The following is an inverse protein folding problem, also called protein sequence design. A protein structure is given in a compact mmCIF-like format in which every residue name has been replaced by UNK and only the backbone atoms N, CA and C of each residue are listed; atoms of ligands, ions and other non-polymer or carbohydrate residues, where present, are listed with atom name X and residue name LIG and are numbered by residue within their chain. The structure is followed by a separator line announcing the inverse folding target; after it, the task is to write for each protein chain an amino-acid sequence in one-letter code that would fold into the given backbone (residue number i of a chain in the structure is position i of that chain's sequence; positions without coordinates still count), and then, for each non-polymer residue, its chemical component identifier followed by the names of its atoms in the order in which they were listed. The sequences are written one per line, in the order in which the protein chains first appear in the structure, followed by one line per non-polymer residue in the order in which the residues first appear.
data_IF_592641429336
#
_entry.id   IF_592641429336
#
_cell.length_a   1.000
_cell.length_b   1.000
_cell.length_c   1.000
_cell.angle_alpha   90.00
_cell.angle_beta   90.00
_cell.angle_gamma   90.00
#
_symmetry.space_group_name_H-M   'P 1'
#
loop_
_entity.id
_entity.type
_entity.pdbx_description
1 polymer ?
#
# COMPACT_ATOMS: atom_id res chain seq x y z
N UNK A 1 -12.21 1.69 -23.83
CA UNK A 1 -13.17 0.74 -24.38
C UNK A 1 -14.70 0.66 -23.24
N UNK A 2 -14.56 0.58 -22.02
CA UNK A 2 -15.49 0.50 -20.98
C UNK A 2 -15.64 1.76 -20.39
N UNK A 3 -15.09 2.62 -20.17
CA UNK A 3 -15.24 3.98 -20.27
C UNK A 3 -15.96 4.63 -21.00
N UNK A 4 -16.03 4.56 -22.25
CA UNK A 4 -16.42 5.31 -23.42
C UNK A 4 -17.96 4.34 -23.51
N UNK A 5 -18.01 3.49 -23.12
CA UNK A 5 -19.24 2.28 -23.00
C UNK A 5 -20.41 3.34 -21.74
N UNK A 6 -20.04 3.19 -20.52
CA UNK A 6 -20.09 3.89 -19.38
C UNK A 6 -21.17 5.61 -20.39
N UNK A 7 -20.80 6.24 -21.37
CA UNK A 7 -21.33 7.43 -21.47
C UNK A 7 -22.38 7.48 -21.97
N UNK A 8 -23.01 6.16 -22.43
CA UNK A 8 -24.07 5.61 -23.12
C UNK A 8 -24.96 5.00 -22.66
N UNK A 9 -24.34 4.26 -21.50
CA UNK A 9 -24.84 2.76 -20.94
C UNK A 9 -24.97 2.93 -19.62
N UNK A 10 -24.18 4.16 -18.57
CA UNK A 10 -24.02 4.18 -17.24
C UNK A 10 -25.26 3.47 -16.80
N UNK A 11 -26.60 3.83 -16.88
CA UNK A 11 -27.93 3.87 -16.06
C UNK A 11 -28.43 1.80 -16.23
N UNK A 12 -28.40 1.77 -17.86
CA UNK A 12 -28.08 -0.20 -18.04
C UNK A 12 -27.30 -0.72 -17.12
N UNK A 13 -26.18 -0.04 -17.35
CA UNK A 13 -24.80 -0.92 -16.72
C UNK A 13 -25.11 -0.96 -15.34
N UNK A 14 -25.36 -0.07 -14.80
CA UNK A 14 -25.46 -0.17 -13.28
C UNK A 14 -26.61 -1.26 -12.52
N UNK A 15 -28.05 -1.29 -13.32
CA UNK A 15 -29.08 -2.05 -12.97
C UNK A 15 -28.88 -3.47 -13.64
N UNK A 16 -28.05 -3.63 -14.60
CA UNK A 16 -27.49 -4.89 -15.11
C UNK A 16 -26.61 -5.30 -13.82
N UNK A 17 -25.63 -4.66 -13.44
CA UNK A 17 -24.86 -5.13 -12.31
C UNK A 17 -25.96 -5.64 -11.13
N UNK A 18 -26.45 -5.00 -10.33
CA UNK A 18 -27.58 -5.19 -9.56
C UNK A 18 -28.84 -6.59 -9.49
N UNK A 19 -28.92 -6.78 -11.16
CA UNK A 19 -29.77 -7.45 -11.78
C UNK A 19 -28.91 -8.99 -11.27
N UNK A 20 -28.05 -8.59 -12.21
CA UNK A 20 -26.56 -9.42 -11.98
C UNK A 20 -26.73 -10.51 -10.59
N UNK A 21 -25.88 -9.43 -9.97
CA UNK A 21 -25.69 -10.23 -8.56
C UNK A 21 -27.06 -11.00 -7.79
N UNK A 22 -28.30 -10.35 -7.79
CA UNK A 22 -29.14 -10.37 -7.56
C UNK A 22 -29.35 -12.36 -8.03
N UNK A 23 -29.55 -11.74 -9.53
CA UNK A 23 -29.07 -13.48 -9.99
C UNK A 23 -28.31 -14.16 -9.92
N UNK A 24 -27.35 -14.13 -9.37
CA UNK A 24 -25.85 -15.39 -9.03
C UNK A 24 -26.17 -15.19 -7.47
N UNK A 25 -26.71 -14.57 -7.04
CA UNK A 25 -27.14 -15.14 -5.76
C UNK A 25 -28.49 -16.00 -5.55
N UNK A 26 -29.62 -15.79 -6.58
CA UNK A 26 -30.30 -16.73 -6.40
C UNK A 26 -29.81 -17.84 -6.87
N UNK A 27 -28.88 -18.00 -8.21
CA UNK A 27 -28.49 -19.09 -8.75
C UNK A 27 -27.69 -20.20 -7.52
N UNK A 28 -26.96 -19.32 -6.80
CA UNK A 28 -26.25 -19.67 -5.60
C UNK A 28 -27.23 -20.92 -4.41
N UNK A 29 -28.35 -20.16 -4.31
CA UNK A 29 -29.33 -20.67 -3.32
C UNK A 29 -29.89 -22.03 -4.23
N UNK A 30 -30.63 -21.34 -5.16
CA UNK A 30 -31.17 -22.67 -5.76
C UNK A 30 -29.88 -23.81 -6.49
N UNK A 31 -28.57 -23.49 -6.41
CA UNK A 31 -27.68 -24.58 -6.87
C UNK A 31 -26.92 -25.43 -4.86
N UNK A 32 -27.35 -24.59 -3.79
CA UNK A 32 -27.17 -25.14 -2.87
C UNK A 32 -28.00 -25.91 -2.20
N UNK A 33 -28.97 -25.60 -2.69
CA UNK A 33 -31.11 -26.19 -2.37
C UNK A 33 -30.98 -27.85 -2.89
N UNK A 34 -30.61 -27.67 -4.68
CA UNK A 34 -30.17 -28.69 -4.71
C UNK A 34 -29.25 -29.40 -4.36
N UNK A 35 -28.16 -29.36 -4.02
CA UNK A 35 -27.07 -30.40 -3.64
C UNK A 35 -27.16 -30.72 -2.53
N UNK A 36 -28.33 -29.68 -1.51
CA UNK A 36 -28.62 -30.33 -0.36
C UNK A 36 -29.39 -31.34 -0.57
N UNK A 37 -30.07 -31.29 -1.12
CA UNK A 37 -31.49 -32.07 -1.23
C UNK A 37 -30.33 -33.61 -2.01
N UNK A 38 -29.78 -33.38 -2.99
CA UNK A 38 -28.90 -34.66 -3.36
C UNK A 38 -28.33 -35.38 -2.19
N UNK A 39 -27.69 -34.52 -1.33
CA UNK A 39 -26.74 -34.61 0.10
C UNK A 39 -27.81 -35.60 0.69
N UNK A 40 -28.84 -35.17 1.09
CA UNK A 40 -30.06 -35.81 1.97
C UNK A 40 -30.30 -36.90 1.74
N UNK A 41 -31.05 -37.19 0.17
CA UNK A 41 -31.05 -37.96 -0.29
C UNK A 41 -30.61 -39.21 -0.52
N UNK A 42 -28.75 -39.19 -1.01
CA UNK A 42 -27.50 -39.89 -1.30
C UNK A 42 -26.66 -39.19 -0.06
N UNK A 43 -26.94 -39.73 1.35
CA UNK A 43 -25.56 -39.52 2.18
C UNK A 43 -24.02 -40.55 1.60
N UNK A 44 -22.90 -39.64 1.66
CA UNK A 44 -22.08 -40.19 1.23
C UNK A 44 -20.92 -40.01 2.71
N UNK A 45 -20.79 -41.68 2.93
CA UNK A 45 -19.87 -42.25 4.22
C UNK A 45 -18.89 -42.47 4.04
N UNK A 46 -18.31 -42.51 3.11
CA UNK A 46 -16.68 -42.50 2.70
C UNK A 46 -16.16 -41.29 2.06
N UNK A 47 -15.70 -40.25 3.04
CA UNK A 47 -15.31 -38.86 2.34
C UNK A 47 -13.60 -39.39 2.35
N UNK A 48 -12.91 -38.76 1.55
CA UNK A 48 -11.41 -38.88 0.70
C UNK A 48 -10.86 -38.15 2.57
N UNK A 49 -10.07 -38.72 2.62
CA UNK A 49 -9.52 -38.28 3.85
C UNK A 49 -8.44 -38.25 3.42
N UNK A 50 -7.85 -36.91 3.42
CA UNK A 50 -6.17 -37.37 2.80
C UNK A 50 -6.14 -35.18 3.13
N UNK A 51 -4.54 -34.97 3.54
CA UNK A 51 -4.08 -33.89 3.53
C UNK A 51 -4.23 -32.35 2.71
N UNK A 52 -3.98 -32.85 1.04
CA UNK A 52 -4.23 -32.15 0.16
C UNK A 52 -5.45 -31.54 -0.07
N UNK A 53 -5.55 -30.24 -0.67
CA UNK A 53 -6.36 -28.93 -0.62
C UNK A 53 -7.77 -29.25 -1.25
N UNK A 54 -7.45 -29.92 -2.12
CA UNK A 54 -8.31 -31.28 -2.91
C UNK A 54 -9.11 -32.00 -1.99
N UNK A 55 -8.89 -32.89 -1.25
CA UNK A 55 -9.77 -33.86 -0.60
C UNK A 55 -10.27 -33.21 0.36
N UNK A 56 -9.67 -31.69 1.25
CA UNK A 56 -10.29 -30.87 2.38
C UNK A 56 -11.56 -30.84 1.59
N UNK A 57 -11.34 -29.70 0.36
CA UNK A 57 -12.47 -29.21 -0.03
C UNK A 57 -13.45 -29.98 -0.24
N UNK A 58 -13.17 -31.48 -0.97
CA UNK A 58 -14.24 -32.44 -1.49
C UNK A 58 -14.57 -32.59 0.02
N UNK A 59 -14.39 -33.28 0.94
CA UNK A 59 -14.80 -33.47 2.26
C UNK A 59 -15.78 -32.49 2.67
N UNK A 60 -15.88 -30.95 2.46
CA UNK A 60 -16.72 -29.77 2.63
C UNK A 60 -17.84 -30.46 2.23
N UNK A 61 -17.79 -30.29 0.99
CA UNK A 61 -18.81 -30.43 0.00
C UNK A 61 -19.61 -31.72 -0.45
N UNK A 62 -18.99 -32.89 0.04
CA UNK A 62 -20.03 -33.77 0.15
C UNK A 62 -20.81 -34.00 1.88
N UNK A 63 -20.30 -33.01 2.72
CA UNK A 63 -21.19 -32.94 3.76
C UNK A 63 -22.84 -31.87 3.39
N UNK A 64 -23.51 -32.38 3.51
CA UNK A 64 -25.10 -31.69 2.98
C UNK A 64 -25.13 -30.80 4.25
N UNK A 65 -24.51 -30.56 5.69
CA UNK A 65 -24.68 -29.46 6.77
C UNK A 65 -24.33 -28.25 5.75
N UNK A 66 -22.87 -27.94 5.04
CA UNK A 66 -22.04 -27.20 4.57
C UNK A 66 -23.19 -26.73 3.73
N UNK A 67 -24.03 -27.13 2.70
CA UNK A 67 -25.02 -26.47 2.08
C UNK A 67 -25.91 -25.92 2.33
N UNK A 68 -26.43 -26.12 3.68
CA UNK A 68 -27.52 -25.77 4.47
C UNK A 68 -27.03 -24.40 4.53
N UNK A 69 -26.01 -24.50 5.28
CA UNK A 69 -25.67 -23.11 5.85
C UNK A 69 -24.94 -22.40 4.98
N UNK A 70 -24.84 -23.05 3.92
CA UNK A 70 -24.85 -21.95 2.33
C UNK A 70 -25.44 -21.46 2.12
N UNK A 71 -26.86 -21.83 1.69
CA UNK A 71 -27.90 -21.49 1.55
C UNK A 71 -29.01 -20.41 2.16
N UNK A 72 -28.52 -20.54 3.72
CA UNK A 72 -29.04 -20.07 5.05
C UNK A 72 -27.93 -18.68 4.55
N UNK A 73 -27.08 -18.49 4.67
CA UNK A 73 -25.97 -17.50 4.26
C UNK A 73 -26.15 -16.94 3.08
N UNK A 74 -26.68 -17.34 2.43
CA UNK A 74 -26.79 -16.40 0.86
C UNK A 74 -28.24 -15.90 1.14
N UNK A 75 -29.22 -16.36 1.32
CA UNK A 75 -30.46 -15.76 1.62
C UNK A 75 -30.26 -15.01 2.42
N UNK A 76 -30.02 -14.72 3.84
CA UNK A 76 -29.67 -13.52 4.41
C UNK A 76 -28.77 -12.09 3.60
N UNK A 77 -27.94 -12.80 2.94
CA UNK A 77 -27.06 -11.86 2.20
C UNK A 77 -28.04 -11.36 1.19
N UNK A 78 -28.90 -11.84 0.18
CA UNK A 78 -29.82 -11.53 -0.72
C UNK A 78 -31.09 -10.17 -0.23
N UNK A 79 -31.38 -10.74 0.72
CA UNK A 79 -32.74 -10.03 1.66
C UNK A 79 -32.06 -8.26 1.89
N UNK A 80 -31.15 -8.64 2.68
CA UNK A 80 -30.18 -7.70 2.64
C UNK A 80 -30.13 -6.50 1.74
N UNK A 81 -29.43 -7.23 0.72
CA UNK A 81 -28.91 -6.60 -0.54
C UNK A 81 -30.18 -5.99 -1.23
N UNK A 82 -31.68 -6.31 -1.72
CA UNK A 82 -32.86 -6.39 -1.42
C UNK A 82 -33.50 -5.46 -1.33
N UNK A 83 -33.02 -5.27 -0.09
CA UNK A 83 -33.89 -4.28 0.88
C UNK A 83 -32.74 -2.83 1.03
N UNK A 84 -31.23 -3.03 0.55
CA UNK A 84 -30.83 -1.85 0.24
C UNK A 84 -30.93 -1.18 -0.74
N UNK A 85 -31.18 -1.90 -2.23
CA UNK A 85 -31.48 -1.66 -3.54
C UNK A 85 -33.06 -0.94 -2.95
N UNK A 86 -33.89 -1.70 -2.58
CA UNK A 86 -35.18 -0.70 -2.75
C UNK A 86 -35.51 0.92 -1.38
N UNK A 87 -34.67 0.93 -0.25
CA UNK A 87 -34.30 1.48 0.38
C UNK A 87 -34.01 3.06 -0.02
N UNK A 88 -32.60 3.00 -0.70
CA UNK A 88 -31.54 3.69 -1.63
C UNK A 88 -32.66 3.56 -3.08
N UNK A 89 -33.59 3.61 -3.00
CA UNK A 89 -33.81 3.38 -4.97
C UNK A 89 -33.37 5.13 -5.49
N UNK A 90 -34.02 6.08 -4.32
CA UNK A 90 -33.74 7.44 -5.08
C UNK A 90 -32.55 8.20 -5.02
N UNK A 91 -31.71 7.54 -4.07
CA UNK A 91 -30.54 8.06 -4.02
C UNK A 91 -29.57 7.33 -5.49
N UNK A 92 -30.03 6.00 -5.98
CA UNK A 92 -29.17 5.04 -6.84
C UNK A 92 -29.39 5.91 -8.16
N UNK A 93 -30.77 6.54 -7.84
CA UNK A 93 -30.96 7.48 -9.83
C UNK A 93 -30.19 8.74 -9.57
N UNK A 94 -29.62 9.12 -8.46
CA UNK A 94 -28.81 10.65 -8.19
C UNK A 94 -27.47 9.95 -8.77
N UNK A 95 -27.20 9.32 -7.68
CA UNK A 95 -25.71 8.40 -8.25
C UNK A 95 -25.17 7.75 -10.11
N UNK A 96 -26.60 7.26 -10.62
CA UNK A 96 -26.33 6.99 -11.87
C UNK A 96 -26.45 8.36 -12.50
N UNK A 97 -26.88 9.33 -12.25
CA UNK A 97 -26.98 11.03 -13.13
C UNK A 97 -25.31 11.30 -12.77
N UNK A 98 -24.42 11.27 -11.57
CA UNK A 98 -23.53 11.49 -10.99
C UNK A 98 -22.54 10.94 -12.16
N UNK A 99 -22.42 9.11 -12.03
CA UNK A 99 -22.03 8.88 -12.79
C UNK A 99 -21.49 8.70 -14.45
N UNK A 100 -22.81 9.36 -15.09
CA UNK A 100 -22.85 9.58 -16.23
C UNK A 100 -22.88 10.47 -16.85
N UNK A 101 -22.32 11.72 -15.74
CA UNK A 101 -21.92 13.18 -15.99
C UNK A 101 -20.02 12.61 -15.80
N UNK A 102 -19.66 12.23 -14.75
CA UNK A 102 -17.94 11.39 -14.92
C UNK A 102 -17.96 11.17 -16.08
N UNK A 103 -18.60 10.32 -16.55
CA UNK A 103 -17.86 9.44 -17.61
C UNK A 103 -18.10 10.08 -18.92
N UNK A 104 -18.63 11.03 -19.08
CA UNK A 104 -18.73 12.36 -19.95
C UNK A 104 -17.45 12.83 -20.05
N UNK A 105 -17.18 13.24 -18.82
CA UNK A 105 -15.89 14.16 -18.38
C UNK A 105 -14.67 13.16 -19.02
N UNK A 106 -14.33 12.45 -18.43
CA UNK A 106 -13.31 11.25 -18.52
C UNK A 106 -13.45 11.02 -20.25
N UNK A 107 -14.42 10.58 -21.12
CA UNK A 107 -14.22 10.26 -22.17
C UNK A 107 -14.11 11.54 -22.93
N UNK A 108 -14.51 12.70 -22.65
CA UNK A 108 -13.75 14.15 -23.63
C UNK A 108 -12.60 14.36 -23.18
N UNK A 109 -11.85 14.03 -22.39
CA UNK A 109 -10.19 13.94 -21.77
C UNK A 109 -9.79 13.10 -21.75
N UNK A 110 -9.68 12.56 -23.10
CA UNK A 110 -8.85 10.69 -23.56
C UNK A 110 -7.61 10.71 -22.86
N UNK A 111 -6.56 11.35 -22.45
CA UNK A 111 -5.48 11.40 -21.93
C UNK A 111 -5.58 11.27 -20.24
N UNK A 112 -7.08 11.49 -19.67
CA UNK A 112 -7.27 10.69 -17.91
C UNK A 112 -6.65 8.77 -18.24
N UNK A 113 -7.26 8.96 -19.36
CA UNK A 113 -7.59 7.06 -19.30
C UNK A 113 -6.12 6.66 -19.40
N UNK A 114 -5.01 6.95 -19.86
CA UNK A 114 -3.36 6.61 -19.63
C UNK A 114 -3.02 7.65 -18.40
N UNK A 115 -3.61 8.67 -17.68
CA UNK A 115 -3.26 9.48 -16.38
C UNK A 115 -2.74 8.14 -15.26
N UNK A 116 -3.41 7.05 -15.14
CA UNK A 116 -3.18 6.08 -13.78
C UNK A 116 -1.49 5.57 -14.25
N UNK A 117 -1.08 5.70 -15.30
CA UNK A 117 0.20 5.11 -15.31
C UNK A 117 1.56 6.23 -14.92
N UNK A 118 0.99 7.36 -14.83
CA UNK A 118 1.48 8.77 -13.99
C UNK A 118 1.89 8.54 -12.48
N UNK A 119 0.90 8.38 -11.73
CA UNK A 119 0.79 8.05 -10.53
C UNK A 119 1.77 6.99 -10.05
N UNK A 120 1.60 5.58 -10.42
CA UNK A 120 2.25 4.78 -10.36
C UNK A 120 3.62 4.18 -10.59
N UNK A 121 4.29 5.30 -11.81
CA UNK A 121 5.96 6.00 -12.03
C UNK A 121 6.37 5.96 -11.14
N UNK A 122 5.61 7.61 -10.71
CA UNK A 122 5.68 8.88 -9.36
C UNK A 122 6.24 7.79 -8.13
N UNK A 123 5.44 7.07 -7.53
CA UNK A 123 5.57 6.21 -6.35
C UNK A 123 6.93 5.30 -6.53
N UNK A 124 6.59 4.39 -7.47
CA UNK A 124 8.32 3.63 -7.74
C UNK A 124 9.01 4.28 -7.57
N UNK A 125 9.24 5.28 -8.31
CA UNK A 125 10.39 6.88 -8.11
C UNK A 125 10.86 7.01 -6.75
N UNK A 126 9.79 7.70 -5.93
CA UNK A 126 9.90 8.11 -4.70
C UNK A 126 10.37 6.93 -3.73
N UNK A 127 9.97 5.70 -4.30
CA UNK A 127 10.40 4.49 -3.09
C UNK A 127 11.71 4.22 -3.93
N UNK A 128 12.14 4.08 -5.10
CA UNK A 128 13.44 3.82 -5.49
C UNK A 128 14.48 4.91 -4.78
N UNK A 129 14.08 6.09 -5.04
CA UNK A 129 14.83 7.12 -3.93
C UNK A 129 15.16 7.22 -2.61
N UNK A 130 14.06 6.90 -1.94
CA UNK A 130 14.48 6.74 -1.03
C UNK A 130 15.21 5.11 -0.23
N UNK A 131 14.82 4.18 -1.39
CA UNK A 131 15.66 2.94 -0.69
C UNK A 131 16.85 3.72 -1.06
N UNK A 132 17.46 4.24 -2.19
CA UNK A 132 18.70 4.74 -2.75
C UNK A 132 19.20 5.59 -1.29
N UNK A 133 18.84 6.94 -1.36
CA UNK A 133 19.42 7.45 0.17
C UNK A 133 19.57 6.81 1.49
N UNK A 134 18.65 5.78 1.32
CA UNK A 134 19.00 4.63 2.60
C UNK A 134 20.20 3.97 2.65
N UNK A 135 20.36 3.11 1.30
CA UNK A 135 21.50 2.60 1.67
C UNK A 135 23.32 3.45 1.12
N UNK A 136 22.82 4.45 0.99
CA UNK A 136 23.46 5.42 0.53
C UNK A 136 24.16 5.57 1.80
N UNK A 137 23.39 6.16 2.99
CA UNK A 137 23.57 6.47 4.22
C UNK A 137 23.85 5.29 5.21
N UNK A 138 23.62 4.36 4.86
CA UNK A 138 23.91 2.85 5.54
C UNK A 138 25.65 2.61 5.03
N UNK A 139 26.33 3.12 4.06
CA UNK A 139 27.59 2.99 3.58
C UNK A 139 28.22 4.17 4.22
N UNK A 140 27.95 4.81 4.86
CA UNK A 140 28.23 6.27 5.74
C UNK A 140 29.28 5.55 7.20
N UNK A 141 30.42 5.65 7.03
CA UNK A 141 31.27 5.80 8.12
C UNK A 141 32.49 5.45 7.94
N UNK A 142 33.52 4.68 9.08
CA UNK A 142 34.90 4.14 8.96
C UNK A 142 34.66 2.52 9.09
N UNK A 143 34.91 1.62 8.28
CA UNK A 143 35.11 0.18 8.70
C UNK A 143 35.65 0.07 9.91
N UNK A 144 35.00 -0.78 10.72
CA UNK A 144 35.75 -1.19 12.06
C UNK A 144 36.60 -2.94 11.49
N UNK A 145 37.55 -2.96 11.94
CA UNK A 145 38.15 -4.14 11.61
C UNK A 145 38.41 -5.26 13.09
N UNK A 146 38.58 -6.26 12.94
CA UNK A 146 39.04 -7.15 14.37
C UNK A 146 39.54 -8.40 14.40
N UNK A 147 41.04 -8.41 15.15
CA UNK A 147 41.75 -9.55 14.89
C UNK A 147 41.10 -11.11 15.77
N UNK A 148 40.80 -11.83 14.87
CA UNK A 148 39.81 -13.09 14.84
C UNK A 148 40.95 -14.03 14.71
N UNK A 149 40.96 -15.19 15.46
CA UNK A 149 41.71 -16.32 15.43
C UNK A 149 43.24 -16.63 15.88
N UNK A 150 43.11 -15.23 16.71
CA UNK A 150 44.41 -15.39 17.52
C UNK A 150 44.94 -16.53 18.52
N UNK A 151 45.87 -17.28 18.61
CA UNK A 151 45.86 -18.46 19.52
C UNK A 151 47.14 -18.29 19.89
N UNK A 152 47.63 -17.70 21.14
CA UNK A 152 48.92 -17.57 21.81
C UNK A 152 49.89 -18.48 22.62
N UNK A 153 48.80 -19.42 22.31
CA UNK A 153 49.16 -20.79 23.26
C UNK A 153 50.09 -21.79 22.16
N UNK A 154 50.05 -21.35 21.06
CA UNK A 154 50.57 -22.38 19.91
C UNK A 154 52.31 -21.37 19.14
N UNK A 155 53.14 -22.12 19.72
CA UNK A 155 54.52 -21.63 19.30
C UNK A 155 54.45 -21.38 18.01
N UNK A 156 53.43 -22.46 17.37
CA UNK A 156 53.87 -22.45 15.12
C UNK A 156 52.42 -21.23 14.90
N UNK A 157 51.61 -20.90 16.35
CA UNK A 157 50.70 -20.22 15.68
C UNK A 157 51.21 -18.42 14.69
N UNK A 158 50.19 -17.81 14.47
CA UNK A 158 50.48 -16.78 13.29
C UNK A 158 51.03 -15.61 14.93
N UNK A 159 52.49 -15.32 14.50
CA UNK A 159 52.73 -14.11 15.58
C UNK A 159 52.98 -12.52 14.68
N UNK A 160 52.68 -11.73 15.25
CA UNK A 160 52.38 -10.15 14.58
C UNK A 160 53.90 -9.37 15.54
N UNK A 161 54.39 -8.79 14.71
CA UNK A 161 55.60 -8.16 15.08
C UNK A 161 55.56 -6.73 14.78
N UNK A 162 54.32 -6.28 15.10
CA UNK A 162 53.93 -4.46 14.44
C UNK A 162 54.85 -3.43 15.45
N UNK A 163 54.88 -2.06 15.36
CA UNK A 163 55.55 -1.01 15.73
C UNK A 163 54.57 -0.43 17.13
N UNK A 164 54.97 -0.09 18.10
CA UNK A 164 56.40 -1.15 18.56
C UNK A 164 55.39 -1.50 20.26
N UNK A 165 55.26 -2.50 19.87
CA UNK A 165 54.97 -3.68 20.97
C UNK A 165 53.00 -4.41 21.38
N UNK A 166 52.54 -3.90 20.18
CA UNK A 166 51.40 -4.63 20.34
C UNK A 166 51.18 -6.02 19.99
N UNK A 167 51.22 -6.48 21.18
CA UNK A 167 50.69 -8.43 21.08
C UNK A 167 48.85 -8.28 20.58
N UNK A 168 48.12 -8.11 19.29
CA UNK A 168 47.22 -8.31 18.99
C UNK A 168 46.66 -9.68 19.97
N UNK A 169 45.40 -9.48 20.63
CA UNK A 169 44.37 -10.02 20.87
C UNK A 169 43.60 -10.46 20.21
N UNK A 170 42.60 -11.54 20.53
CA UNK A 170 41.03 -12.20 19.92
C UNK A 170 40.41 -10.73 20.22
N UNK A 171 39.56 -10.12 19.18
CA UNK A 171 38.91 -8.52 19.39
C UNK A 171 39.53 -7.39 19.46
N UNK A 172 40.88 -7.21 19.16
CA UNK A 172 41.91 -5.99 19.20
C UNK A 172 41.39 -5.31 17.53
N UNK A 173 41.79 -4.28 17.90
CA UNK A 173 41.35 -3.01 16.71
C UNK A 173 42.96 -3.00 15.52
N UNK A 174 42.49 -3.20 14.20
CA UNK A 174 43.81 -3.92 13.47
C UNK A 174 43.22 -2.95 12.30
N UNK A 175 44.08 -2.66 11.91
CA UNK A 175 43.86 -2.32 10.37
C UNK A 175 44.61 -3.32 9.22
N UNK A 176 43.81 -3.38 8.39
CA UNK A 176 44.05 -4.90 7.41
C UNK A 176 45.50 -4.83 6.84
N UNK A 177 45.92 -3.85 6.26
CA UNK A 177 47.13 -3.41 5.62
C UNK A 177 48.43 -3.56 6.59
N UNK A 178 48.64 -2.99 7.91
CA UNK A 178 49.36 -3.02 8.64
C UNK A 178 49.48 -4.56 9.47
N UNK A 179 48.42 -5.18 9.12
CA UNK A 179 48.05 -6.23 10.33
C UNK A 179 48.41 -7.87 8.82
N UNK A 180 48.44 -7.25 7.62
CA UNK A 180 49.40 -8.33 7.01
C UNK A 180 50.72 -8.01 6.53
N UNK A 181 51.29 -6.76 6.56
CA UNK A 181 52.65 -6.52 6.66
C UNK A 181 53.35 -7.11 7.67
N UNK A 182 53.09 -6.89 9.04
CA UNK A 182 53.49 -7.65 10.09
C UNK A 182 53.30 -9.09 11.21
N UNK A 183 51.62 -9.55 10.26
CA UNK A 183 51.76 -10.83 11.08
C UNK A 183 52.15 -12.04 10.11
N UNK A 184 52.98 -12.62 10.34
CA UNK A 184 53.24 -13.79 9.46
C UNK A 184 53.48 -15.29 10.39
N UNK A 185 53.27 -16.71 9.89
CA UNK A 185 53.12 -17.24 10.59
C UNK A 185 54.47 -18.40 9.85
N UNK A 186 55.20 -19.32 11.12
CA UNK A 186 56.09 -20.10 10.22
C UNK A 186 55.76 -21.58 9.54
N UNK A 187 56.06 -21.02 7.91
CA UNK A 187 56.02 -22.55 7.44
C UNK A 187 56.98 -23.54 6.93
N UNK A 188 57.36 -24.32 7.05
CA UNK A 188 57.80 -25.12 6.36
C UNK A 188 58.42 -25.36 4.91
N UNK A 189 59.32 -24.39 4.14
CA UNK A 189 59.14 -24.20 2.79
C UNK A 189 59.67 -25.52 1.81
N UNK A 190 59.67 -25.46 0.70
CA UNK A 190 60.67 -27.07 -0.31
C UNK A 190 62.26 -26.33 0.28
N UNK A 191 62.94 -27.63 0.50
CA UNK A 191 64.31 -27.53 1.07
C UNK A 191 64.30 -27.95 2.64
N UNK A 192 63.58 -28.05 3.58
CA UNK A 192 63.62 -27.86 4.64
C UNK A 192 64.20 -26.34 5.34
N UNK A 193 63.52 -24.98 4.70
CA UNK A 193 64.01 -23.92 5.38
C UNK A 193 62.38 -23.10 5.79
N UNK A 194 62.80 -22.77 6.60
CA UNK A 194 61.67 -22.33 7.79
C UNK A 194 61.54 -20.31 6.99
N UNK A 195 60.37 -20.94 6.19
CA UNK A 195 60.00 -19.45 5.32
C UNK A 195 59.08 -19.20 6.27
N UNK A 196 58.51 -17.25 6.32
CA UNK A 196 57.10 -16.43 6.98
C UNK A 196 56.43 -16.16 5.93
N UNK A 197 55.40 -17.10 6.16
CA UNK A 197 54.21 -16.53 5.09
C UNK A 197 52.89 -15.65 5.50
N UNK A 198 51.89 -15.17 4.51
CA UNK A 198 50.48 -14.69 5.96
C UNK A 198 49.99 -15.66 6.91
N UNK A 199 49.35 -15.22 7.98
CA UNK A 199 48.85 -16.57 8.56
C UNK A 199 48.01 -16.55 8.46
N UNK A 200 47.51 -18.00 8.15
CA UNK A 200 46.33 -18.71 7.63
C UNK A 200 45.54 -18.78 8.99
N UNK A 201 45.41 -18.63 10.45
CA UNK A 201 44.74 -19.29 11.50
C UNK A 201 44.29 -17.71 11.71
N UNK A 202 44.95 -16.77 11.44
CA UNK A 202 44.59 -15.42 12.36
C UNK A 202 44.59 -14.05 11.26
N UNK A 203 43.17 -13.46 11.48
CA UNK A 203 43.05 -12.82 10.18
C UNK A 203 42.68 -11.05 11.05
N UNK A 204 42.69 -10.11 9.99
CA UNK A 204 42.03 -8.78 10.80
C UNK A 204 40.79 -9.10 9.70
N UNK A 205 39.61 -8.96 10.56
CA UNK A 205 38.16 -9.09 9.93
C UNK A 205 37.22 -7.88 10.06
N UNK A 206 37.07 -8.08 9.14
CA UNK A 206 35.58 -6.70 9.02
C UNK A 206 34.65 -7.06 10.12
N UNK A 207 34.45 -6.23 11.19
CA UNK A 207 33.25 -6.01 11.83
C UNK A 207 32.04 -5.78 11.93
N UNK A 208 32.19 -4.17 11.51
CA UNK A 208 30.96 -3.22 11.44
C UNK A 208 31.53 -1.98 10.70
N UNK A 209 30.68 -1.60 9.85
CA UNK A 209 30.67 0.17 10.03
C UNK A 209 30.45 0.98 11.05
N UNK A 210 31.21 1.85 11.69
CA UNK A 210 31.18 2.78 12.59
C UNK A 210 29.87 4.29 11.67
N UNK A 211 29.24 4.60 11.98
CA UNK A 211 28.36 5.48 11.32
C UNK A 211 28.21 6.69 12.42
N UNK A 212 28.93 7.75 12.19
CA UNK A 212 28.70 8.73 13.20
C UNK A 212 27.00 8.86 13.91
N UNK A 213 26.95 9.70 14.31
CA UNK A 213 25.57 9.75 15.81
C UNK A 213 24.14 10.48 14.61
N UNK A 214 25.23 11.28 13.67
CA UNK A 214 24.33 12.17 12.88
C UNK A 214 23.82 11.46 11.70
N UNK A 215 24.17 10.02 10.81
CA UNK A 215 23.68 9.17 9.93
C UNK A 215 22.25 8.89 10.81
N UNK A 216 22.23 8.46 12.03
CA UNK A 216 20.81 7.81 12.41
C UNK A 216 19.83 9.58 12.59
N UNK A 217 20.30 10.91 12.67
CA UNK A 217 19.09 11.92 11.88
C UNK A 217 18.82 11.74 10.72
N UNK A 218 19.77 11.64 9.19
CA UNK A 218 19.87 11.46 8.19
C UNK A 218 18.44 10.31 7.85
N UNK A 219 19.08 9.39 8.45
CA UNK A 219 17.89 7.79 8.30
C UNK A 219 16.35 8.49 8.94
N UNK A 220 16.37 9.46 9.86
CA UNK A 220 14.82 9.64 10.56
C UNK A 220 14.19 10.91 9.56
N UNK A 221 14.98 11.79 9.01
CA UNK A 221 14.42 12.48 7.74
C UNK A 221 14.34 11.77 6.32
N UNK A 222 15.34 10.71 5.96
CA UNK A 222 14.75 9.82 4.91
C UNK A 222 13.77 9.61 5.18
N UNK A 223 13.08 8.82 6.35
CA UNK A 223 11.34 7.98 6.39
C UNK A 223 10.34 9.16 6.32
N UNK A 224 11.00 10.34 7.30
CA UNK A 224 10.15 11.59 7.29
C UNK A 224 9.83 12.40 5.57
N UNK A 225 10.68 12.36 4.75
CA UNK A 225 11.13 12.75 3.79
C UNK A 225 10.30 11.39 2.79
N UNK A 226 10.07 10.02 2.76
CA UNK A 226 9.39 9.27 2.30
C UNK A 226 7.54 9.41 2.08
N UNK A 227 7.69 9.30 3.67
CA UNK A 227 5.90 9.31 3.66
C UNK A 227 5.44 10.46 2.97
N UNK A 228 6.56 11.89 3.18
CA UNK A 228 6.02 13.05 2.63
C UNK A 228 5.83 13.15 1.44
N UNK A 229 6.84 12.98 0.46
CA UNK A 229 6.90 12.43 -0.70
C UNK A 229 5.58 11.52 -1.61
N UNK A 230 5.59 10.35 -0.86
CA UNK A 230 4.47 9.72 -1.27
C UNK A 230 3.10 10.21 -0.97
N UNK A 231 2.41 10.81 0.57
CA UNK A 231 1.27 11.92 0.00
C UNK A 231 1.23 13.34 -0.90
N UNK A 232 2.69 13.88 -0.91
CA UNK A 232 2.83 15.01 -2.08
C UNK A 232 2.33 14.10 -3.59
N UNK A 233 2.95 12.90 -3.78
CA UNK A 233 2.24 12.57 -5.27
C UNK A 233 0.42 12.04 -5.34
N UNK A 234 0.63 11.35 -4.09
CA UNK A 234 -0.83 12.27 -3.95
C UNK A 234 -2.15 12.81 -3.94
N UNK A 235 -1.68 14.24 -3.64
CA UNK A 235 -2.06 15.04 -3.78
C UNK A 235 -1.72 15.88 -5.17
N UNK A 236 -0.52 15.77 -5.31
CA UNK A 236 -0.17 16.17 -6.83
C UNK A 236 -1.10 15.31 -7.97
N UNK A 237 -1.63 14.23 -8.24
CA UNK A 237 -2.62 13.23 -8.64
C UNK A 237 -3.91 14.04 -8.59
N UNK A 238 -4.17 14.18 -7.28
CA UNK A 238 -6.02 14.94 -7.12
C UNK A 238 -5.84 16.13 -7.40
N UNK A 239 -4.75 17.02 -7.71
CA UNK A 239 -5.27 18.09 -7.91
C UNK A 239 -4.94 18.56 -9.66
N UNK A 240 -4.14 17.94 -10.06
CA UNK A 240 -3.88 17.99 -11.86
C UNK A 240 -5.67 17.24 -12.41
N UNK A 241 -6.09 16.19 -11.51
CA UNK A 241 -6.96 15.43 -12.25
C UNK A 241 -8.52 16.69 -11.83
N UNK A 242 -8.66 17.12 -10.55
CA UNK A 242 -9.44 18.14 -9.95
C UNK A 242 -9.31 19.45 -11.04
N UNK A 243 -8.43 19.86 -11.30
CA UNK A 243 -7.84 20.97 -12.69
C UNK A 243 -8.31 20.61 -14.17
N UNK A 244 -8.25 19.43 -14.55
CA UNK A 244 -8.48 18.93 -15.67
C UNK A 244 -10.42 18.86 -15.59
N UNK A 245 -10.42 18.42 -14.55
CA UNK A 245 -12.37 18.51 -14.67
C UNK A 245 -12.87 19.91 -14.43
N UNK A 246 -12.29 20.36 -13.29
CA UNK A 246 -12.98 21.99 -13.35
C UNK A 246 -12.66 22.76 -14.98
N UNK A 247 -11.68 22.27 -15.68
CA UNK A 247 -11.70 22.59 -16.79
C UNK A 247 -12.73 22.59 -17.95
N UNK A 248 -13.04 21.27 -18.23
CA UNK A 248 -13.57 20.34 -18.48
C UNK A 248 -15.13 20.80 -18.07
N UNK A 249 -15.59 20.88 -17.09
CA UNK A 249 -16.96 21.44 -16.17
C UNK A 249 -17.47 22.93 -16.38
N UNK A 250 -16.67 23.90 -16.39
CA UNK A 250 -16.78 24.87 -16.72
C UNK A 250 -16.83 25.68 -17.92
N UNK A 251 -15.89 24.78 -19.07
CA UNK A 251 -16.15 25.18 -20.13
C UNK A 251 -17.58 24.96 -20.90
N UNK A 252 -18.11 25.88 -21.25
CA UNK A 252 -19.26 25.90 -22.00
C UNK A 252 -19.65 24.73 -22.80
N UNK A 253 -18.88 25.23 -23.96
CA UNK A 253 -19.02 24.48 -25.16
C UNK A 253 -17.64 23.28 -25.73
N UNK A 254 -18.20 22.36 -24.66
CA UNK A 254 -17.05 21.05 -24.69
C UNK A 254 -15.96 20.75 -26.06
N UNK A 255 -16.28 21.48 -27.19
CA UNK A 255 -15.44 21.56 -28.35
C UNK A 255 -14.12 22.25 -27.85
N UNK A 256 -14.36 23.30 -27.12
CA UNK A 256 -13.31 24.57 -27.08
C UNK A 256 -12.97 24.03 -25.81
N UNK A 257 -12.43 22.66 -24.79
CA UNK A 257 -11.38 21.88 -24.25
C UNK A 257 -10.77 21.68 -25.01
N UNK A 258 -9.51 21.80 -23.87
CA UNK A 258 -7.64 21.43 -24.60
C UNK A 258 -8.13 20.04 -24.71
N UNK A 259 -7.12 19.49 -26.37
CA UNK A 259 -6.64 18.19 -26.44
C UNK A 259 -6.17 17.77 -25.83
N UNK A 260 -4.78 18.34 -24.86
CA UNK A 260 -3.65 18.04 -23.99
C UNK A 260 -4.37 18.51 -22.59
N UNK A 261 -5.70 18.25 -22.33
CA UNK A 261 -5.83 19.26 -21.07
C UNK A 261 -5.19 18.48 -19.68
N UNK A 262 -5.27 17.48 -19.72
CA UNK A 262 -4.91 16.94 -18.72
C UNK A 262 -3.11 17.45 -18.34
N UNK A 263 -2.47 17.31 -19.31
CA UNK A 263 -0.87 17.93 -19.67
C UNK A 263 -0.48 19.19 -19.34
N UNK A 264 -1.78 20.46 -19.80
CA UNK A 264 -2.28 21.42 -19.15
C UNK A 264 -2.04 21.60 -17.88
N UNK A 265 -2.67 21.08 -17.19
CA UNK A 265 -3.71 21.05 -15.90
C UNK A 265 -2.16 20.79 -15.09
N UNK A 266 -1.58 19.66 -15.42
CA UNK A 266 -0.17 18.88 -14.68
C UNK A 266 0.50 20.27 -14.59
N UNK A 267 1.12 21.03 -15.81
CA UNK A 267 1.69 22.74 -15.83
C UNK A 267 1.44 23.43 -14.75
N UNK A 268 -0.13 23.66 -15.10
CA UNK A 268 -0.76 24.35 -14.05
C UNK A 268 -0.21 24.06 -12.65
N UNK A 269 -0.44 23.02 -11.94
CA UNK A 269 -0.17 22.24 -10.90
C UNK A 269 1.31 22.70 -10.36
N UNK A 270 2.34 22.54 -11.54
CA UNK A 270 3.86 22.73 -11.02
C UNK A 270 4.55 24.33 -11.10
N UNK A 271 3.25 25.12 -11.93
CA UNK A 271 3.69 26.32 -12.23
C UNK A 271 2.97 26.85 -10.40
N UNK A 272 1.98 26.38 -10.14
CA UNK A 272 0.91 27.24 -9.37
C UNK A 272 1.03 26.75 -8.04
N UNK A 273 0.54 25.43 -8.40
CA UNK A 273 -0.13 24.88 -6.71
C UNK A 273 1.14 23.91 -5.73
N UNK A 274 2.34 23.57 -6.47
CA UNK A 274 3.21 23.12 -5.44
C UNK A 274 3.40 23.48 -4.38
N UNK A 275 3.23 24.90 -3.84
CA UNK A 275 3.50 24.86 -2.32
C UNK A 275 1.98 24.19 -1.74
N UNK A 276 0.67 24.57 -2.26
CA UNK A 276 -0.49 24.11 -1.84
C UNK A 276 -0.42 23.01 -1.29
N UNK A 277 0.43 21.82 -2.62
CA UNK A 277 0.01 20.54 -2.42
C UNK A 277 1.49 19.79 -1.20
N UNK A 278 2.74 20.78 -1.23
CA UNK A 278 3.35 20.79 -0.37
C UNK A 278 3.09 20.58 1.43
N UNK A 279 2.36 21.50 1.30
CA UNK A 279 1.21 22.23 2.74
C UNK A 279 0.68 21.40 2.84
N UNK A 280 -0.51 20.92 2.24
CA UNK A 280 -1.36 19.68 2.31
C UNK A 280 -0.86 18.43 2.74
N UNK A 281 0.09 17.60 1.92
CA UNK A 281 0.63 16.57 2.25
C UNK A 281 1.60 16.59 3.19
N UNK A 282 1.90 18.23 3.70
CA UNK A 282 3.26 17.47 5.31
C UNK A 282 2.00 17.58 6.12
N UNK A 283 0.90 17.97 6.42
CA UNK A 283 0.08 17.74 7.36
C UNK A 283 -0.23 16.67 7.72
N UNK A 284 -0.62 15.81 6.74
CA UNK A 284 -1.14 14.38 6.33
C UNK A 284 0.06 13.21 7.01
N UNK A 285 1.55 13.75 6.40
CA UNK A 285 3.08 13.06 6.87
C UNK A 285 2.68 13.41 8.36
N UNK A 286 2.75 14.42 9.21
CA UNK A 286 2.63 14.86 10.70
C UNK A 286 1.77 13.65 11.21
N UNK A 287 0.67 14.03 10.75
CA UNK A 287 -0.18 12.25 11.75
C UNK A 287 0.11 11.46 11.19
N UNK A 288 0.55 10.86 10.21
CA UNK A 288 1.04 9.48 9.43
C UNK A 288 2.01 9.03 10.55
N UNK A 289 3.00 10.00 10.69
CA UNK A 289 4.36 9.84 11.69
C UNK A 289 3.95 9.42 13.00
N UNK A 290 2.84 10.48 13.57
CA UNK A 290 2.21 10.57 15.45
C UNK A 290 1.84 8.80 15.17
N UNK A 291 0.84 8.50 13.84
CA UNK A 291 0.52 7.12 14.20
C UNK A 291 1.67 5.99 14.46
N UNK A 292 2.67 5.89 13.60
CA UNK A 292 3.62 5.09 13.46
C UNK A 292 3.95 4.88 14.56
N UNK A 293 4.62 6.01 15.46
CA UNK A 293 5.08 6.32 16.90
C UNK A 293 3.90 5.64 17.72
N UNK A 294 2.59 5.88 18.12
CA UNK A 294 1.78 5.45 18.77
C UNK A 294 1.87 3.83 18.37
N UNK A 295 1.76 3.39 17.07
CA UNK A 295 1.68 1.61 16.82
C UNK A 295 3.28 1.24 17.92
N UNK A 296 4.29 2.01 17.27
CA UNK A 296 5.35 1.26 17.80
C UNK A 296 5.78 1.51 19.46
N UNK A 297 4.80 2.62 20.26
CA UNK A 297 4.88 2.51 22.13
C UNK A 297 4.05 1.38 22.06
N UNK A 298 2.67 1.08 21.32
CA UNK A 298 2.05 0.22 22.27
C UNK A 298 3.02 -1.44 21.83
N UNK A 299 3.25 -1.64 21.04
CA UNK A 299 4.03 -2.51 20.83
C UNK A 299 5.69 -2.52 22.20
N UNK A 300 6.34 -1.91 22.17
CA UNK A 300 7.11 -1.68 23.38
C UNK A 300 6.30 -2.31 24.46
N UNK A 301 5.52 -1.56 24.77
CA UNK A 301 4.32 -1.53 26.00
C UNK A 301 3.75 -2.79 26.33
N UNK A 302 3.60 -3.48 25.53
CA UNK A 302 2.87 -5.50 25.32
C UNK A 302 3.94 -6.07 26.11
N UNK A 303 5.45 -5.14 26.64
CA UNK A 303 5.74 -5.45 27.46
C UNK A 303 5.79 -5.30 28.93
N UNK A 304 4.96 -4.31 29.29
CA UNK A 304 4.35 -4.09 30.52
C UNK A 304 2.74 -3.75 30.58
N UNK A 305 1.77 -4.86 31.33
CA UNK A 305 1.28 -5.09 30.76
C UNK A 305 -0.39 -4.33 31.70
N UNK A 306 -0.20 -3.05 31.71
CA UNK A 306 -0.92 -2.35 32.55
C UNK A 306 -2.59 -1.65 32.22
N UNK A 307 -3.56 -1.73 32.41
CA UNK A 307 -4.83 -1.35 31.94
C UNK A 307 -5.22 -0.02 31.98
N UNK A 308 -4.46 1.24 32.61
CA UNK A 308 -4.95 2.00 32.03
C UNK A 308 -4.02 2.84 30.69
N UNK A 309 -2.87 2.25 30.66
CA UNK A 309 -2.05 2.78 29.62
C UNK A 309 -2.85 2.18 28.50
N UNK A 310 -3.27 1.02 28.18
CA UNK A 310 -3.92 0.76 27.36
C UNK A 310 -5.52 1.04 26.78
N UNK A 311 -5.72 1.41 27.91
CA UNK A 311 -6.57 2.58 27.88
C UNK A 311 -6.36 3.67 26.62
N UNK A 312 -5.43 4.82 27.17
CA UNK A 312 -4.62 5.70 26.53
C UNK A 312 -4.76 5.52 25.64
N UNK A 313 -3.45 4.35 25.29
CA UNK A 313 -3.07 4.14 23.60
C UNK A 313 -4.19 3.77 22.75
N UNK A 314 -5.35 2.89 23.06
CA UNK A 314 -6.51 2.34 22.09
C UNK A 314 -7.28 4.58 21.95
N UNK A 315 -7.36 5.02 23.20
CA UNK A 315 -7.98 6.33 22.60
C UNK A 315 -7.33 7.57 21.92
N UNK A 316 -6.07 7.57 21.86
CA UNK A 316 -5.20 8.00 20.91
C UNK A 316 -4.75 7.26 19.61
N UNK A 317 -5.08 6.53 19.51
CA UNK A 317 -4.81 5.38 18.00
C UNK A 317 -6.03 5.72 17.39
N UNK A 318 -7.44 5.98 17.75
CA UNK A 318 -8.74 5.82 17.81
C UNK A 318 -8.67 7.15 17.10
N UNK A 319 -8.11 8.46 18.01
CA UNK A 319 -8.54 9.45 17.59
C UNK A 319 -7.01 10.00 16.58
N UNK A 320 -6.51 9.65 16.53
CA UNK A 320 -5.47 10.09 15.36
C UNK A 320 -5.68 9.10 13.84
N UNK A 321 -6.53 7.99 14.08
CA UNK A 321 -6.69 7.26 13.00
C UNK A 321 -7.91 8.19 12.36
N UNK A 322 -8.66 8.70 13.17
CA UNK A 322 -10.26 9.32 12.82
C UNK A 322 -9.53 10.50 12.25
N UNK A 323 -8.45 11.33 12.83
CA UNK A 323 -7.92 12.76 12.47
C UNK A 323 -7.34 12.31 11.00
N UNK A 324 -6.32 11.30 10.92
CA UNK A 324 -5.69 11.18 9.44
C UNK A 324 -6.67 11.37 8.11
N UNK A 325 -8.11 9.96 8.84
CA UNK A 325 -9.00 9.91 7.69
C UNK A 325 -9.57 11.23 7.01
N UNK A 326 -9.80 12.26 8.62
CA UNK A 326 -10.36 14.06 8.09
C UNK A 326 -9.55 14.53 7.56
N UNK A 327 -8.30 14.95 7.43
CA UNK A 327 -7.61 15.61 6.90
C UNK A 327 -6.98 15.35 6.03
N UNK A 328 -7.51 13.90 5.64
CA UNK A 328 -7.06 13.14 3.65
C UNK A 328 -8.62 13.94 3.30
N UNK A 329 -9.74 13.42 3.89
CA UNK A 329 -10.97 13.97 3.12
C UNK A 329 -10.91 15.60 2.89
N UNK A 330 -10.19 16.33 4.05
CA UNK A 330 -10.25 17.77 4.25
C UNK A 330 -9.77 18.29 2.93
N UNK A 331 -8.22 17.62 2.77
CA UNK A 331 -7.01 18.12 1.99
C UNK A 331 -7.55 17.60 0.22
N UNK A 332 -8.53 16.31 0.12
CA UNK A 332 -8.89 16.04 -1.16
C UNK A 332 -10.24 17.24 -1.36
N UNK A 333 -10.83 17.63 -0.71
CA UNK A 333 -11.99 19.08 -1.02
C UNK A 333 -11.61 20.27 -1.50
N UNK A 334 -10.21 20.91 -0.15
CA UNK A 334 -9.51 21.61 -0.73
C UNK A 334 -8.78 21.86 -1.71
N UNK A 335 -8.00 20.56 -2.40
CA UNK A 335 -7.44 20.59 -3.56
C UNK A 335 -8.52 20.97 -4.66
N UNK A 336 -9.97 20.35 -4.81
CA UNK A 336 -10.73 21.00 -5.61
C UNK A 336 -11.27 22.30 -5.31
N UNK A 337 -11.45 22.81 -4.30
CA UNK A 337 -12.26 24.22 -4.44
C UNK A 337 -10.71 25.20 -4.40
N UNK A 338 -9.03 24.77 -4.36
CA UNK A 338 -7.85 25.71 -5.09
C UNK A 338 -8.00 25.13 -6.26
N UNK A 339 -8.46 23.99 -7.35
CA UNK A 339 -8.43 23.99 -8.72
C UNK A 339 -9.00 24.59 -9.53
N UNK A 340 -10.32 25.11 -8.19
CA UNK A 340 -11.93 25.61 -9.24
C UNK A 340 -11.38 27.22 -9.21
N UNK A 341 -10.84 27.50 -8.08
CA UNK A 341 -11.21 28.92 -7.57
C UNK A 341 -9.65 30.24 -7.61
N UNK A 342 -8.58 29.10 -7.77
CA UNK A 342 -7.07 29.55 -7.82
C UNK A 342 -6.97 29.93 -6.61
N UNK A 343 -7.64 30.08 -5.16
CA UNK A 343 -7.42 30.47 -4.16
C UNK A 343 -6.01 29.21 -3.08
N UNK A 344 -5.52 29.41 -2.06
CA UNK A 344 -4.99 28.83 -1.23
C UNK A 344 -5.25 27.79 -0.46
N UNK A 345 -4.52 27.17 0.31
CA UNK A 345 -5.03 25.76 1.06
C UNK A 345 -6.11 26.28 1.71
N UNK A 346 -5.62 27.19 3.25
CA UNK A 346 -6.95 27.33 4.07
C UNK A 346 -7.95 28.02 3.34
N UNK A 347 -7.90 29.20 2.89
CA UNK A 347 -9.48 29.40 2.26
C UNK A 347 -10.08 28.10 1.42
N UNK A 348 -9.58 27.47 0.12
CA UNK A 348 -10.45 26.21 0.01
C UNK A 348 -10.88 25.85 0.79
N UNK A 349 -10.03 25.22 1.99
CA UNK A 349 -10.40 24.20 2.55
C UNK A 349 -11.53 24.47 3.73
N UNK A 350 -11.67 26.04 3.93
CA UNK A 350 -12.75 26.43 4.66
C UNK A 350 -14.66 26.05 3.76
N UNK A 351 -13.85 26.79 2.33
CA UNK A 351 -14.78 26.50 1.43
C UNK A 351 -15.14 25.10 1.26
N UNK A 352 -14.48 24.21 0.98
CA UNK A 352 -14.60 23.11 0.73
C UNK A 352 -16.14 21.98 2.53
N UNK A 353 -15.22 22.84 3.51
CA UNK A 353 -15.67 22.12 4.45
C UNK A 353 -17.18 22.80 4.69
N UNK A 354 -17.73 24.16 4.38
CA UNK A 354 -18.66 24.89 4.79
C UNK A 354 -19.68 24.14 3.80
N UNK A 355 -19.27 23.80 2.12
CA UNK A 355 -20.07 23.22 1.11
C UNK A 355 -20.66 21.87 1.56
N UNK A 356 -19.85 21.21 1.92
CA UNK A 356 -20.01 19.90 2.75
C UNK A 356 -21.18 19.68 3.76
N UNK A 357 -20.62 20.54 4.52
CA UNK A 357 -21.73 20.74 5.96
C UNK A 357 -22.68 20.96 6.15
N UNK A 358 -23.06 21.99 4.70
CA UNK A 358 -24.40 22.31 4.45
C UNK A 358 -25.46 20.97 4.19
N UNK A 359 -25.21 19.72 3.87
CA UNK A 359 -25.94 19.11 3.54
C UNK A 359 -25.13 17.53 3.98
N UNK A 360 -24.53 17.13 4.84
CA UNK A 360 -23.97 16.00 4.97
C UNK A 360 -24.57 14.61 5.16
N UNK A 361 -25.66 14.74 5.79
CA UNK A 361 -26.39 13.66 5.41
C UNK A 361 -26.85 13.24 3.95
N UNK A 362 -26.87 14.10 3.40
CA UNK A 362 -27.04 13.82 1.86
C UNK A 362 -25.62 13.42 1.13
N UNK A 363 -24.59 13.91 1.22
CA UNK A 363 -23.67 13.43 0.46
C UNK A 363 -22.75 12.51 1.01
N UNK A 364 -22.74 12.24 2.69
CA UNK A 364 -22.54 10.88 3.07
C UNK A 364 -23.63 9.60 2.19
N UNK A 365 -24.47 10.04 2.48
CA UNK A 365 -25.70 9.03 2.09
C UNK A 365 -25.12 8.64 -0.06
N UNK A 366 -25.11 10.22 -0.85
CA UNK A 366 -24.82 9.64 -1.72
C UNK A 366 -23.42 8.70 -2.30
N UNK A 367 -22.40 9.21 -1.31
CA UNK A 367 -21.09 8.30 -1.23
C UNK A 367 -21.21 6.98 -1.33
N UNK A 368 -22.00 6.48 -0.09
CA UNK A 368 -22.01 5.18 0.51
C UNK A 368 -22.89 4.50 -0.36
N UNK A 369 -23.82 5.06 -1.22
CA UNK A 369 -24.57 4.50 -2.22
C UNK A 369 -23.34 4.35 -3.82
N UNK A 370 -22.62 5.68 -3.92
CA UNK A 370 -21.72 5.19 -4.79
C UNK A 370 -20.74 3.92 -4.65
N UNK A 371 -20.29 4.14 -3.59
CA UNK A 371 -19.37 3.00 -2.73
C UNK A 371 -19.99 1.57 -2.73
N UNK A 372 -21.37 1.47 -2.41
CA UNK A 372 -21.87 0.14 -2.52
C UNK A 372 -22.29 -0.06 -4.14
N UNK A 373 -22.50 0.56 -5.29
CA UNK A 373 -22.52 0.19 -6.60
C UNK A 373 -21.53 0.19 -7.29
N UNK A 374 -19.82 0.36 -6.93
CA UNK A 374 -18.56 -0.14 -7.23
C UNK A 374 -18.30 -0.87 -7.05
N UNK A 375 -18.47 -2.01 -5.12
CA UNK A 375 -18.77 -3.16 -5.10
C UNK A 375 -19.34 -3.93 -5.68
N UNK A 376 -20.56 -3.98 -5.89
CA UNK A 376 -21.29 -5.05 -6.75
C UNK A 376 -20.59 -4.89 -7.94
N UNK A 377 -20.38 -3.96 -8.61
CA UNK A 377 -19.64 -4.23 -9.97
C UNK A 377 -18.14 -4.78 -9.59
N UNK A 378 -17.60 -4.55 -8.84
CA UNK A 378 -16.40 -5.15 -8.32
C UNK A 378 -16.24 -7.15 -8.40
N UNK A 379 -17.16 -7.29 -7.90
CA UNK A 379 -17.99 -8.46 -7.08
C UNK A 379 -17.99 -9.48 -8.55
N UNK A 380 -18.80 -8.61 -9.38
CA UNK A 380 -19.47 -9.39 -10.47
C UNK A 380 -18.88 -9.24 -12.03
N UNK A 381 -17.40 -8.51 -11.81
CA UNK A 381 -16.23 -8.52 -12.68
C UNK A 381 -15.37 -9.73 -11.90
N UNK A 382 -15.16 -9.76 -10.81
CA UNK A 382 -14.55 -10.84 -10.21
C UNK A 382 -14.97 -12.42 -10.87
N UNK A 383 -16.03 -12.39 -10.10
CA UNK A 383 -16.87 -13.76 -10.25
C UNK A 383 -16.86 -14.00 -12.02
N UNK A 384 -17.14 -13.02 -13.05
CA UNK A 384 -16.89 -13.08 -14.12
C UNK A 384 -15.49 -13.73 -14.79
N UNK A 385 -14.34 -12.90 -14.26
CA UNK A 385 -13.07 -13.23 -14.40
C UNK A 385 -12.98 -14.53 -14.00
N UNK A 386 -13.10 -14.87 -12.98
CA UNK A 386 -12.86 -16.33 -12.14
C UNK A 386 -13.43 -17.36 -12.89
N UNK A 387 -15.05 -17.68 -13.91
CA UNK A 387 -15.29 -18.43 -14.40
C UNK A 387 -14.72 -18.51 -16.01
N UNK A 388 -14.20 -17.37 -16.55
CA UNK A 388 -13.63 -16.81 -17.70
C UNK A 388 -11.86 -17.97 -17.48
N UNK A 389 -11.88 -17.49 -16.75
CA UNK A 389 -10.07 -17.79 -16.19
C UNK A 389 -10.32 -19.81 -16.14
N UNK A 390 -11.50 -20.03 -15.47
CA UNK A 390 -11.36 -21.65 -15.45
C UNK A 390 -11.66 -22.25 -16.53
N UNK A 391 -12.50 -21.60 -17.46
CA UNK A 391 -13.49 -22.39 -18.67
C UNK A 391 -11.42 -22.40 -19.83
N UNK A 392 -11.23 -20.99 -19.63
CA UNK A 392 -9.92 -21.16 -20.03
C UNK A 392 -8.76 -21.93 -19.94
N UNK A 393 -8.87 -22.30 -18.31
CA UNK A 393 -7.55 -23.35 -17.97
C UNK A 393 -7.88 -24.67 -18.57
N UNK A 394 -9.39 -24.97 -18.78
CA UNK A 394 -10.24 -26.26 -18.36
C UNK A 394 -10.43 -26.42 -20.22
N UNK A 395 -9.72 -25.29 -21.21
CA UNK A 395 -9.71 -25.48 -22.50
C UNK A 395 -8.70 -26.23 -22.91
N UNK A 396 -8.49 -27.77 -23.57
CA UNK A 396 -7.34 -28.03 -23.49
C UNK A 396 -6.23 -27.46 -24.43
#
# INVERSE_FOLDING_TARGET
MFIVIMRWIAAPVIWFTILGVIGILGYVIYYSAMMYIELRDNPVYDSASGTNINAVIKSYLDNKNTWLYIMIGVSILLLIILLLVLVLRKRIVIAIALVKEGSKAVSSTTSTIFFPLLPWTLYLLVIAYAVAVGLYLASVGDPIYRVVGMNSSNPNGCVCTGPPGAVYTNGDFCDPDLFHQHCTEPVLGSFFRQEHAACRTASCHFQRIESPKIVGYFHAVNVVGFFWLLFFVSAFNEMVLASAFATWYWTFHKSDVPFFNVTISMGRTIRYHLGTLAFGSLIITICRIIRCILEYIDHKLKKFDNGVTRGILCCCKCFFWCLEKFLKFLNRNAYIMCAIHGKNFCSSARDAFNLLMRNFLRVIALDKVTDFLFFMAKVLIAAGMGVATHYFIKSP
#
